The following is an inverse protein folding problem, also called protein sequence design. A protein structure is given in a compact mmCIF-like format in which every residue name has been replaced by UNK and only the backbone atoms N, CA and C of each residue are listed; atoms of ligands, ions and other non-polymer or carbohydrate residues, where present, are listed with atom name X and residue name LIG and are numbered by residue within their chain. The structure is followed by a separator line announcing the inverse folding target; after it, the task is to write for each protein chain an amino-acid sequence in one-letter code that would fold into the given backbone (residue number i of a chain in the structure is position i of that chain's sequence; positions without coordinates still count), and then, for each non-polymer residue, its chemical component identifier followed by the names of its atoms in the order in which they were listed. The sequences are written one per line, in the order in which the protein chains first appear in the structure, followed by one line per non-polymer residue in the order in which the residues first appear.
data_IF_105511297144
#
_entry.id   IF_105511297144
#
_cell.length_a   1.000
_cell.length_b   1.000
_cell.length_c   1.000
_cell.angle_alpha   90.00
_cell.angle_beta   90.00
_cell.angle_gamma   90.00
#
_symmetry.space_group_name_H-M   'P 1'
#
loop_
_entity.id
_entity.type
_entity.pdbx_description
1 polymer ?
#
# COMPACT_ATOMS: atom_id res chain seq x y z
N UNK A 1 -21.14 13.55 -30.01
CA UNK A 1 -20.01 13.33 -29.28
C UNK A 1 -18.95 12.46 -30.21
N UNK A 2 -17.97 13.02 -30.26
CA UNK A 2 -16.52 12.69 -31.04
C UNK A 2 -16.33 11.17 -30.88
N UNK A 3 -15.77 10.43 -32.13
CA UNK A 3 -15.39 9.26 -32.08
C UNK A 3 -14.14 8.75 -30.83
N UNK A 4 -13.29 10.07 -30.66
CA UNK A 4 -12.55 10.18 -29.35
C UNK A 4 -13.39 9.83 -27.81
N UNK A 5 -14.17 10.75 -27.53
CA UNK A 5 -15.02 10.43 -26.38
C UNK A 5 -15.69 9.28 -26.30
N UNK A 6 -16.06 8.80 -27.29
CA UNK A 6 -17.00 7.36 -27.15
C UNK A 6 -15.52 6.25 -26.69
N UNK A 7 -14.84 6.60 -27.23
CA UNK A 7 -13.13 5.22 -27.20
C UNK A 7 -13.16 5.57 -25.55
N UNK A 8 -12.77 6.88 -25.10
CA UNK A 8 -12.01 7.16 -24.13
C UNK A 8 -12.85 6.10 -23.08
N UNK A 9 -14.61 6.70 -23.05
CA UNK A 9 -15.30 6.46 -22.13
C UNK A 9 -15.47 4.88 -21.88
N UNK A 10 -15.51 4.08 -23.36
CA UNK A 10 -15.43 2.66 -23.19
C UNK A 10 -13.93 1.90 -22.55
N UNK A 11 -12.72 2.48 -22.34
CA UNK A 11 -11.73 2.11 -22.37
C UNK A 11 -11.40 2.87 -20.66
N UNK A 12 -11.76 1.85 -19.51
CA UNK A 12 -11.30 2.47 -17.80
C UNK A 12 -10.11 2.81 -18.20
N UNK A 13 -9.02 2.68 -18.35
CA UNK A 13 -7.32 3.15 -18.67
C UNK A 13 -7.44 4.11 -19.41
N UNK A 14 -7.96 4.35 -20.67
CA UNK A 14 -8.05 5.89 -21.22
C UNK A 14 -8.54 6.74 -20.31
N UNK A 15 -9.87 6.49 -19.70
CA UNK A 15 -10.54 7.42 -19.02
C UNK A 15 -9.20 7.95 -17.69
N UNK A 16 -8.99 6.96 -16.76
CA UNK A 16 -8.25 7.45 -16.07
C UNK A 16 -6.65 8.17 -16.42
N UNK A 17 -6.09 8.12 -17.28
CA UNK A 17 -5.11 8.52 -18.01
C UNK A 17 -5.39 9.85 -18.24
N UNK A 18 -6.54 9.98 -19.16
CA UNK A 18 -7.05 11.60 -19.14
C UNK A 18 -7.12 12.52 -17.91
N UNK A 19 -8.16 11.41 -16.58
CA UNK A 19 -8.54 12.14 -15.46
C UNK A 19 -7.15 12.73 -14.85
N UNK A 20 -5.98 11.56 -14.65
CA UNK A 20 -4.72 12.02 -14.32
C UNK A 20 -3.98 13.00 -14.94
N UNK A 21 -4.29 12.80 -16.41
CA UNK A 21 -3.51 14.26 -17.17
C UNK A 21 -4.64 15.37 -17.14
N UNK A 22 -5.85 15.81 -17.27
CA UNK A 22 -6.37 16.74 -16.06
C UNK A 22 -5.66 16.82 -14.98
N UNK A 23 -5.46 16.08 -13.78
CA UNK A 23 -5.32 16.69 -13.06
C UNK A 23 -3.91 17.24 -12.85
N UNK A 24 -3.12 16.78 -13.59
CA UNK A 24 -1.61 17.35 -13.76
C UNK A 24 -1.63 18.85 -13.74
N UNK A 25 -2.56 19.01 -14.77
CA UNK A 25 -2.38 19.99 -15.55
C UNK A 25 -3.13 21.49 -14.43
N UNK A 26 -4.43 21.05 -13.98
CA UNK A 26 -5.00 21.92 -13.32
C UNK A 26 -4.08 22.18 -11.96
N UNK A 27 -3.52 21.19 -11.11
CA UNK A 27 -2.80 21.56 -10.25
C UNK A 27 -1.20 22.30 -10.52
N UNK A 28 -0.78 21.84 -11.95
CA UNK A 28 0.14 22.94 -12.51
C UNK A 28 -0.15 23.97 -12.53
N UNK A 29 -1.38 24.66 -12.96
CA UNK A 29 -2.46 26.00 -13.52
C UNK A 29 -1.96 26.21 -11.62
N UNK A 30 -2.57 25.89 -10.63
CA UNK A 30 -3.02 26.22 -9.29
C UNK A 30 -1.41 26.33 -8.76
N UNK A 31 -0.29 25.77 -8.40
CA UNK A 31 0.84 25.88 -8.41
C UNK A 31 1.74 26.05 -8.86
N UNK A 32 3.10 26.97 -9.14
CA UNK A 32 3.97 27.14 -9.70
C UNK A 32 5.42 25.55 -9.54
N UNK A 33 4.71 25.52 -7.77
CA UNK A 33 5.72 23.99 -7.28
C UNK A 33 5.34 23.01 -7.37
N UNK A 34 4.61 22.69 -8.25
CA UNK A 34 3.55 21.47 -8.46
C UNK A 34 4.79 20.44 -9.25
N UNK A 35 5.25 20.63 -10.21
CA UNK A 35 5.94 20.26 -11.03
C UNK A 35 8.05 20.26 -10.54
N UNK A 36 7.90 21.11 -8.93
CA UNK A 36 9.23 20.91 -8.99
C UNK A 36 9.83 19.62 -8.34
N UNK A 37 10.88 19.35 -8.50
CA UNK A 37 11.67 18.02 -8.39
C UNK A 37 11.73 17.58 -7.12
N UNK A 38 11.77 18.49 -5.82
CA UNK A 38 11.67 18.60 -4.38
C UNK A 38 9.99 17.84 -4.57
N UNK A 39 9.11 18.87 -5.11
CA UNK A 39 7.16 17.94 -5.06
C UNK A 39 7.64 16.64 -5.13
N UNK A 40 7.78 16.61 -6.27
CA UNK A 40 7.79 15.11 -6.87
C UNK A 40 8.22 14.12 -6.32
N UNK A 41 9.55 13.93 -5.49
CA UNK A 41 10.46 13.43 -4.95
C UNK A 41 9.27 13.29 -3.30
N UNK A 42 8.73 14.46 -2.84
CA UNK A 42 7.85 13.84 -1.71
C UNK A 42 6.45 13.18 -2.25
N UNK A 43 5.93 13.80 -3.22
CA UNK A 43 4.59 13.10 -3.45
C UNK A 43 5.21 11.30 -3.60
N UNK A 44 6.13 10.69 -4.67
CA UNK A 44 7.17 9.52 -3.69
C UNK A 44 7.46 9.16 -2.88
N UNK A 45 7.57 9.73 -2.20
CA UNK A 45 7.73 9.56 -0.33
C UNK A 45 6.60 8.86 0.13
N UNK A 46 5.64 9.86 0.11
CA UNK A 46 4.01 9.55 0.69
C UNK A 46 3.22 8.55 -0.16
N UNK A 47 3.77 8.81 -1.58
CA UNK A 47 2.93 7.26 -2.48
C UNK A 47 3.78 6.36 -2.22
N UNK A 48 4.92 6.02 -1.67
CA UNK A 48 5.52 4.57 -1.07
C UNK A 48 4.66 3.80 -0.77
N UNK A 49 3.52 3.42 0.54
CA UNK A 49 2.74 3.03 1.00
C UNK A 49 1.70 3.03 0.35
N UNK A 50 1.29 3.47 -0.08
CA UNK A 50 -0.19 3.78 -1.48
C UNK A 50 0.49 2.43 -2.73
N UNK A 51 1.98 2.61 -2.71
CA UNK A 51 2.76 1.45 -4.00
C UNK A 51 2.44 0.27 -3.50
N UNK A 52 3.08 0.16 -2.77
CA UNK A 52 3.29 -1.06 -1.99
C UNK A 52 1.42 -2.25 -1.60
N UNK A 53 0.75 -1.00 -0.63
CA UNK A 53 -0.83 -1.60 -1.17
C UNK A 53 -1.58 -1.65 -2.03
N UNK A 54 -1.36 -1.02 -3.23
CA UNK A 54 -1.86 -1.31 -4.91
C UNK A 54 -0.69 -2.47 -4.72
N UNK A 55 0.70 -3.33 -4.45
CA UNK A 55 1.27 -3.97 -5.25
C UNK A 55 0.31 -5.68 -4.81
N UNK A 56 0.15 -5.37 -2.91
CA UNK A 56 -0.62 -6.31 -2.29
C UNK A 56 -1.98 -6.82 -2.86
N UNK A 57 -2.55 -5.71 -3.17
CA UNK A 57 -4.33 -5.91 -3.86
C UNK A 57 -3.78 -6.47 -5.44
N UNK A 58 -3.28 -5.83 -6.12
CA UNK A 58 -2.73 -6.42 -7.57
C UNK A 58 -2.61 -7.79 -6.65
N UNK A 59 -1.61 -8.96 -6.10
CA UNK A 59 -1.60 -9.93 -5.95
C UNK A 59 -2.86 -10.64 -5.25
N UNK A 60 -3.49 -9.96 -4.72
CA UNK A 60 -5.23 -11.09 -4.49
C UNK A 60 -6.00 -10.81 -5.43
N UNK A 61 -6.12 -9.64 -6.37
CA UNK A 61 -6.52 -10.06 -7.68
C UNK A 61 -6.91 -10.76 -8.55
N UNK A 62 -5.12 -10.76 -8.61
CA UNK A 62 -4.72 -12.24 -9.67
C UNK A 62 -4.54 -13.56 -9.06
N UNK A 63 -4.47 -13.65 -7.92
CA UNK A 63 -5.10 -14.60 -7.16
C UNK A 63 -6.02 -15.77 -6.71
N UNK A 64 -7.27 -14.86 -6.94
CA UNK A 64 -8.77 -15.27 -6.70
C UNK A 64 -9.53 -14.62 -7.66
N UNK A 65 -10.52 -15.66 -7.72
CA UNK A 65 -11.88 -15.65 -8.63
C UNK A 65 -12.81 -14.30 -7.38
N UNK A 66 -13.09 -12.80 -7.94
CA UNK A 66 -13.30 -11.57 -7.51
C UNK A 66 -13.04 -11.68 -6.24
N UNK A 67 -11.03 -11.78 -6.72
CA UNK A 67 -10.79 -11.32 -5.12
C UNK A 67 -10.55 -9.78 -5.25
N UNK A 68 -11.18 -9.06 -3.82
CA UNK A 68 -11.18 -7.93 -3.62
C UNK A 68 -10.93 -7.92 -1.95
N UNK A 69 -9.91 -7.21 -1.20
CA UNK A 69 -9.63 -6.78 0.08
C UNK A 69 -9.20 -5.28 0.43
N UNK A 70 -10.98 -5.14 0.75
CA UNK A 70 -11.07 -3.67 1.54
C UNK A 70 -10.27 -3.44 2.81
N UNK A 71 -9.63 -4.44 3.51
CA UNK A 71 -9.26 -4.35 5.06
C UNK A 71 -7.89 -3.84 4.44
N UNK A 72 -7.06 -4.21 3.59
CA UNK A 72 -5.58 -3.75 3.50
C UNK A 72 -5.07 -2.89 3.88
N UNK A 73 -6.14 -1.24 3.69
CA UNK A 73 -5.71 -0.26 4.44
C UNK A 73 -5.42 -0.27 5.97
N UNK A 74 -6.95 -1.06 6.49
CA UNK A 74 -6.49 -1.01 8.13
C UNK A 74 -5.29 -2.34 8.43
N UNK A 75 -5.40 -3.45 7.34
CA UNK A 75 -4.21 -4.32 7.83
C UNK A 75 -2.59 -3.74 8.04
N UNK A 76 -2.84 -2.76 7.36
CA UNK A 76 -1.68 -2.03 7.06
C UNK A 76 -1.35 -0.59 8.49
N UNK A 77 -2.31 -0.26 8.89
CA UNK A 77 -2.41 0.87 10.14
C UNK A 77 -2.59 -0.29 11.42
N UNK A 78 -2.46 -1.38 11.68
CA UNK A 78 -2.58 -2.60 12.89
C UNK A 78 -1.28 -2.78 12.34
N UNK A 79 -0.89 -3.49 11.59
CA UNK A 79 0.46 -3.71 11.62
C UNK A 79 1.37 -2.67 11.89
N UNK A 80 1.48 -1.70 11.14
CA UNK A 80 2.49 -0.49 11.55
C UNK A 80 1.95 0.16 13.01
N UNK A 81 0.93 0.05 13.52
CA UNK A 81 0.56 0.39 15.13
C UNK A 81 1.87 -0.67 16.32
N UNK A 82 1.22 -1.99 15.85
CA UNK A 82 2.05 -3.18 16.30
C UNK A 82 3.30 -2.92 16.13
N UNK A 83 4.36 -2.23 15.19
CA UNK A 83 5.24 -2.10 14.89
C UNK A 83 6.20 -0.83 15.49
N UNK A 84 4.81 0.43 15.56
CA UNK A 84 5.58 1.62 16.55
C UNK A 84 5.11 0.75 17.85
N UNK A 85 4.36 0.09 18.59
CA UNK A 85 4.37 -0.16 19.72
C UNK A 85 5.65 -1.58 20.69
N UNK A 86 6.18 -1.84 19.45
CA UNK A 86 7.61 -3.06 19.47
C UNK A 86 8.27 -1.64 20.09
N UNK A 87 8.95 -1.22 18.61
CA UNK A 87 9.69 0.05 18.93
C UNK A 87 10.17 0.93 20.29
N UNK A 88 8.81 1.20 21.01
CA UNK A 88 7.90 1.84 22.04
C UNK A 88 8.40 0.70 22.90
N UNK A 89 8.11 -0.32 22.85
CA UNK A 89 8.82 -1.55 24.00
C UNK A 89 10.17 -1.80 23.85
N UNK A 90 11.02 -1.25 23.67
CA UNK A 90 12.40 -1.84 23.13
C UNK A 90 13.08 -2.43 22.00
N UNK A 91 12.37 -3.04 21.19
CA UNK A 91 12.43 -3.90 20.12
C UNK A 91 13.32 -3.01 18.93
N UNK A 92 14.57 -3.82 18.77
CA UNK A 92 15.19 -2.98 17.64
C UNK A 92 14.26 -2.77 16.40
N UNK A 93 15.13 -2.18 15.17
CA UNK A 93 14.26 -1.76 13.95
C UNK A 93 13.56 -3.01 13.38
N UNK A 94 14.92 -4.08 13.17
CA UNK A 94 14.52 -5.20 12.61
C UNK A 94 14.15 -6.19 13.08
N UNK A 95 13.71 -6.06 14.20
CA UNK A 95 13.07 -6.94 14.76
C UNK A 95 11.34 -6.70 14.90
N UNK A 96 11.23 -5.31 14.79
CA UNK A 96 10.11 -4.66 15.31
C UNK A 96 9.55 -5.09 13.43
N UNK A 97 9.88 -4.93 12.76
CA UNK A 97 10.04 -4.78 11.31
C UNK A 97 9.07 -6.13 11.30
N UNK A 98 10.02 -7.35 11.54
CA UNK A 98 9.88 -8.71 11.23
C UNK A 98 8.35 -9.01 12.30
N UNK A 99 8.00 -8.46 13.48
CA UNK A 99 6.46 -8.91 14.22
C UNK A 99 5.75 -8.21 13.24
N UNK A 100 5.81 -7.05 12.89
CA UNK A 100 4.93 -6.21 12.08
C UNK A 100 4.69 -6.48 10.74
N UNK A 101 5.66 -7.56 10.19
CA UNK A 101 5.32 -8.25 8.95
C UNK A 101 4.74 -9.30 9.11
N UNK A 102 5.10 -10.21 10.40
CA UNK A 102 3.99 -11.81 11.23
C UNK A 102 3.05 -11.21 11.14
N UNK A 103 2.95 -10.37 12.13
CA UNK A 103 1.18 -9.64 12.75
C UNK A 103 0.46 -9.25 10.49
N UNK A 104 1.09 -8.99 10.19
CA UNK A 104 0.19 -8.00 8.12
C UNK A 104 0.08 -9.74 7.83
N UNK A 105 1.04 -10.73 7.85
CA UNK A 105 0.72 -12.31 7.21
C UNK A 105 -0.58 -12.75 8.21
N UNK A 106 -0.55 -12.39 9.59
CA UNK A 106 -1.75 -13.51 10.46
C UNK A 106 -2.80 -12.84 10.04
N UNK A 107 -2.75 -11.60 9.86
CA UNK A 107 -4.23 -10.27 9.43
C UNK A 107 -4.47 -11.21 8.46
N UNK A 108 -3.87 -11.09 7.47
CA UNK A 108 -4.02 -11.42 6.03
C UNK A 108 -4.25 -13.25 5.74
N UNK A 109 -3.65 -13.74 6.46
CA UNK A 109 -3.98 -15.73 6.89
C UNK A 109 -5.93 -15.24 7.27
N UNK A 110 -5.94 -14.57 8.51
CA UNK A 110 -7.65 -14.42 9.15
C UNK A 110 -8.58 -13.95 8.30
N UNK A 111 -8.19 -13.14 6.98
CA UNK A 111 -9.01 -12.91 6.36
C UNK A 111 -9.51 -14.52 5.31
N UNK A 112 -8.06 -14.76 4.51
CA UNK A 112 -8.24 -15.77 3.53
C UNK A 112 -9.25 -17.31 4.46
N UNK A 113 -9.16 -17.11 5.52
CA UNK A 113 -9.79 -17.85 6.31
C UNK A 113 -11.25 -17.75 6.15
N UNK A 114 -11.73 -16.49 6.76
CA UNK A 114 -12.85 -15.92 6.50
C UNK A 114 -13.52 -15.79 5.19
N UNK A 115 -12.43 -15.57 4.17
CA UNK A 115 -13.20 -15.39 2.58
C UNK A 115 -13.72 -16.71 2.33
N UNK A 116 -12.88 -17.90 2.50
CA UNK A 116 -13.18 -19.41 2.31
C UNK A 116 -14.44 -20.03 2.84
N UNK A 117 -14.41 -19.60 3.96
CA UNK A 117 -15.84 -19.71 5.18
C UNK A 117 -16.83 -19.19 4.82
N UNK A 118 -17.08 -17.74 4.11
CA UNK A 118 -17.81 -16.82 3.84
C UNK A 118 -18.33 -17.00 2.88
N UNK A 119 -17.46 -16.90 1.98
CA UNK A 119 -17.62 -17.69 0.41
C UNK A 119 -17.61 -16.13 -0.54
N UNK A 120 -17.52 -14.91 0.42
CA UNK A 120 -18.20 -13.60 -0.38
C UNK A 120 -16.91 -12.60 -0.14
N UNK A 121 -15.75 -12.36 -0.82
CA UNK A 121 -14.84 -11.85 -0.14
C UNK A 121 -14.43 -10.49 0.40
N UNK A 122 -16.11 -9.47 -0.43
CA UNK A 122 -16.27 -8.31 0.27
C UNK A 122 -16.87 -7.94 1.40
N UNK A 123 -17.94 -9.16 1.83
CA UNK A 123 -18.14 -8.51 3.09
C UNK A 123 -17.16 -9.36 4.19
N UNK A 124 -16.48 -10.53 4.40
CA UNK A 124 -15.54 -10.98 4.87
C UNK A 124 -14.65 -8.90 5.21
N UNK A 125 -14.07 -8.97 3.92
CA UNK A 125 -12.89 -8.34 4.40
C UNK A 125 -13.06 -6.57 4.58
N UNK A 126 -14.66 -6.55 4.38
CA UNK A 126 -15.39 -4.89 5.50
C UNK A 126 -15.31 -5.41 6.48
N UNK A 127 -16.28 -6.43 6.66
CA UNK A 127 -15.57 -6.75 8.54
C UNK A 127 -14.31 -7.02 9.02
N UNK A 128 -13.56 -7.05 8.72
CA UNK A 128 -12.49 -7.27 9.39
C UNK A 128 -11.69 -6.32 9.18
N UNK A 129 -11.85 -5.42 7.98
CA UNK A 129 -11.54 -3.12 8.03
C UNK A 129 -11.91 -3.15 9.58
N UNK A 130 -13.18 -2.71 9.33
CA UNK A 130 -13.89 -2.31 10.55
C UNK A 130 -13.13 -3.14 12.33
N UNK A 131 -12.79 -3.91 12.22
CA UNK A 131 -12.45 -4.57 13.12
C UNK A 131 -10.87 -4.48 13.14
N UNK A 132 -10.34 -4.56 12.45
CA UNK A 132 -8.72 -4.28 12.83
C UNK A 132 -8.35 -2.70 12.76
N UNK A 133 -9.13 -1.79 12.76
CA UNK A 133 -9.06 -0.22 12.22
C UNK A 133 -9.79 -0.04 13.99
N UNK A 134 -10.58 -0.79 14.25
CA UNK A 134 -10.65 -0.76 16.14
C UNK A 134 -9.88 -0.99 16.86
N UNK A 135 -9.10 -2.48 16.49
CA UNK A 135 -8.01 -2.41 17.44
C UNK A 135 -6.70 -2.10 17.13
N UNK A 136 -6.62 -0.72 16.43
CA UNK A 136 -5.34 -0.18 15.96
C UNK A 136 -5.44 1.35 16.77
N UNK A 137 -6.83 1.79 16.40
CA UNK A 137 -7.14 2.47 17.55
C UNK A 137 -7.03 2.60 19.36
N UNK A 138 -8.11 1.34 19.48
CA UNK A 138 -7.71 1.03 21.01
C UNK A 138 -6.14 0.88 21.44
N UNK A 139 -5.69 -0.02 20.55
CA UNK A 139 -4.11 -0.02 20.79
C UNK A 139 -3.48 0.89 20.95
N UNK A 140 -3.94 2.15 20.77
CA UNK A 140 -2.83 3.66 20.74
C UNK A 140 -3.60 4.17 21.44
N UNK A 141 -5.12 3.83 21.98
CA UNK A 141 -5.73 5.26 22.81
C UNK A 141 -6.20 6.33 21.39
N UNK A 142 -6.22 5.63 20.59
CA UNK A 142 -6.43 6.73 19.74
C UNK A 142 -5.37 8.18 19.30
N UNK A 143 -4.23 7.87 19.77
CA UNK A 143 -3.24 8.71 19.61
C UNK A 143 -2.13 7.99 18.59
N UNK A 144 -1.88 8.92 17.86
CA UNK A 144 -0.72 8.62 16.94
C UNK A 144 0.80 8.03 17.74
N UNK A 145 1.65 7.41 17.44
CA UNK A 145 2.90 7.30 17.60
C UNK A 145 3.98 7.90 17.11
N UNK A 146 4.57 8.40 17.86
CA UNK A 146 5.75 8.93 17.34
C UNK A 146 7.28 9.00 18.15
N UNK A 147 7.95 9.87 17.76
CA UNK A 147 9.34 9.10 18.73
C UNK A 147 10.06 8.27 18.62
N UNK A 148 10.01 8.14 16.82
CA UNK A 148 11.03 7.11 16.37
C UNK A 148 12.33 7.35 16.73
N UNK A 149 13.29 6.20 16.43
CA UNK A 149 14.95 6.24 16.87
C UNK A 149 15.51 6.64 15.66
N UNK A 150 16.35 7.82 14.86
CA UNK A 150 17.49 8.36 14.30
C UNK A 150 17.30 6.98 13.08
N UNK A 151 17.76 5.82 13.89
CA UNK A 151 18.08 4.97 12.80
C UNK A 151 16.81 4.74 11.54
N UNK A 152 15.53 4.79 12.14
CA UNK A 152 14.66 4.39 11.48
C UNK A 152 14.17 6.12 10.37
N UNK A 153 14.65 7.03 10.85
CA UNK A 153 14.58 8.01 10.04
C UNK A 153 15.46 8.43 8.95
N UNK A 154 16.65 7.56 8.46
CA UNK A 154 17.17 7.41 7.45
C UNK A 154 16.22 6.71 6.82
N UNK A 155 15.55 5.34 6.50
CA UNK A 155 14.89 4.63 5.71
C UNK A 155 13.78 5.56 5.37
N UNK A 156 13.11 6.70 6.43
CA UNK A 156 11.72 6.95 6.26
C UNK A 156 11.42 8.59 5.80
N UNK A 157 12.45 9.04 5.68
CA UNK A 157 12.97 10.70 5.64
C UNK A 157 14.07 10.99 4.95
N UNK A 158 15.31 10.05 4.57
CA UNK A 158 16.26 10.20 3.83
C UNK A 158 16.24 10.10 2.49
N UNK A 159 17.21 10.61 1.98
CA UNK A 159 17.53 9.98 0.28
C UNK A 159 18.98 9.97 0.14
N UNK A 160 19.01 9.42 -0.86
CA UNK A 160 20.48 8.49 -1.25
C UNK A 160 20.54 9.14 -3.03
N UNK A 161 21.44 10.05 -3.53
CA UNK A 161 21.53 9.75 -4.34
C UNK A 161 20.35 10.96 -5.44
N UNK A 162 19.75 11.79 -4.04
CA UNK A 162 18.67 12.20 -4.44
C UNK A 162 17.31 11.75 -4.34
N UNK A 163 17.22 10.56 -4.01
CA UNK A 163 15.79 9.76 -4.31
C UNK A 163 15.58 8.84 -2.82
N UNK A 164 14.24 9.14 -2.17
CA UNK A 164 14.11 9.14 -1.44
C UNK A 164 14.08 7.28 -0.90
N UNK A 165 14.98 7.26 0.50
CA UNK A 165 15.47 5.72 0.87
C UNK A 165 14.00 4.59 0.65
N UNK A 166 13.12 4.91 1.27
CA UNK A 166 11.97 3.68 0.97
C UNK A 166 11.89 3.66 -0.64
N UNK A 167 11.79 4.12 -1.42
CA UNK A 167 11.93 3.77 -3.31
C UNK A 167 12.94 3.24 -3.16
N UNK A 168 13.83 3.53 -2.98
CA UNK A 168 15.40 2.77 -3.46
C UNK A 168 15.35 1.04 -2.48
N UNK A 169 15.00 1.10 -1.28
CA UNK A 169 15.37 0.44 -0.39
C UNK A 169 13.94 -0.84 -0.17
N UNK A 170 13.43 -0.35 -0.51
CA UNK A 170 11.60 -1.11 -0.01
C UNK A 170 11.19 -0.60 -1.31
N UNK A 171 10.81 -0.29 -1.76
CA UNK A 171 9.65 -0.10 -3.14
C UNK A 171 9.95 -1.03 -4.27
N UNK A 172 11.14 -0.55 -4.20
CA UNK A 172 11.71 -0.76 -5.95
C UNK A 172 11.94 -2.56 -5.62
N UNK A 173 13.11 -3.45 -4.95
CA UNK A 173 13.40 -4.51 -4.29
C UNK A 173 11.85 -5.32 -4.27
N UNK A 174 10.61 -5.02 -3.34
CA UNK A 174 9.51 -5.44 -3.05
C UNK A 174 8.84 -5.49 -4.55
N UNK A 175 8.54 -4.17 -5.56
CA UNK A 175 8.02 -4.80 -6.88
C UNK A 175 8.78 -5.82 -7.66
N UNK A 176 9.92 -5.61 -7.78
CA UNK A 176 10.88 -6.94 -8.35
C UNK A 176 10.09 -8.24 -7.89
N UNK A 177 10.32 -8.45 -6.73
CA UNK A 177 9.68 -9.69 -6.18
C UNK A 177 8.51 -9.96 -6.49
N UNK A 178 7.91 -8.88 -6.05
CA UNK A 178 6.10 -9.56 -6.96
C UNK A 178 5.94 -9.51 -8.34
N UNK A 179 6.96 -8.66 -9.33
CA UNK A 179 7.04 -9.21 -10.10
C UNK A 179 7.36 -10.69 -10.95
N UNK A 180 8.96 -10.83 -10.04
CA UNK A 180 9.25 -12.34 -10.10
C UNK A 180 8.16 -13.52 -9.75
N UNK A 181 7.13 -13.00 -8.45
CA UNK A 181 6.23 -14.26 -8.24
C UNK A 181 5.17 -14.55 -9.29
N UNK A 182 4.88 -13.05 -9.45
CA UNK A 182 3.39 -13.11 -10.61
C UNK A 182 4.02 -13.77 -12.30
N UNK A 183 5.56 -13.36 -12.65
CA UNK A 183 5.69 -13.86 -13.97
C UNK A 183 6.70 -15.55 -13.70
N UNK A 184 7.48 -15.08 -13.01
CA UNK A 184 8.14 -16.46 -12.63
C UNK A 184 7.55 -17.65 -12.21
N UNK A 185 6.30 -17.60 -11.09
CA UNK A 185 6.13 -18.92 -9.86
C UNK A 185 4.99 -19.38 -11.02
N UNK A 186 5.27 -20.77 -10.41
CA UNK A 186 3.68 -21.51 -11.05
C UNK A 186 2.94 -20.64 -10.10
N UNK A 187 2.69 -20.27 -9.27
CA UNK A 187 1.23 -19.79 -8.64
C UNK A 187 0.96 -18.51 -9.37
N UNK A 188 1.29 -17.53 -9.95
CA UNK A 188 1.38 -16.59 -11.09
C UNK A 188 0.34 -16.76 -12.40
N UNK A 189 1.30 -18.31 -12.87
CA UNK A 189 0.68 -18.58 -13.97
C UNK A 189 -0.22 -19.46 -13.75
N UNK A 190 -0.55 -20.01 -12.84
CA UNK A 190 -2.60 -20.65 -12.72
C UNK A 190 -3.61 -19.61 -12.35
N UNK A 191 -2.93 -18.12 -12.38
CA UNK A 191 -3.83 -16.67 -12.27
C UNK A 191 -4.34 -16.21 -14.09
N UNK A 192 -3.60 -16.74 -15.29
CA UNK A 192 -3.76 -16.67 -16.11
C UNK A 192 -4.01 -17.67 -16.74
#
# INVERSE_FOLDING_TARGET
MSKLAFSIAKSRTKFLLLLLALEIVVLSCISPYFLSLSNLLQITQFGAGLTLLSLGEALVMVGGKDGIDISIGSTMSLSGVIFGLAVMGGASIPVAIVISLAAGAALGAVNGVLIAMAGVPLIATLGTQYVYSSLALYLTGGIPISGFPESFEWLSLKSTFGIPNQILFVVIPVTILVFILIYKMKFGRRAY
#
